data_IF_825805844396
#
_entry.id   IF_825805844396
#
_cell.length_a   1.000
_cell.length_b   1.000
_cell.length_c   1.000
_cell.angle_alpha   90.00
_cell.angle_beta   90.00
_cell.angle_gamma   90.00
#
_symmetry.space_group_name_H-M   'P 1'
#
loop_
_entity.id
_entity.type
_entity.pdbx_description
1 polymer ?
#
# COMPACT_ATOMS: atom_id res chain seq x y z
N UNK A 1 -3.65 -13.60 9.95
CA UNK A 1 -3.59 -12.80 8.77
C UNK A 1 -2.55 -11.33 9.01
N UNK A 2 -1.46 -11.12 8.34
CA UNK A 2 -1.12 -9.74 8.56
C UNK A 2 -1.71 -9.04 7.43
N UNK A 3 -2.31 -7.59 8.05
CA UNK A 3 -2.91 -6.78 7.05
C UNK A 3 -1.67 -5.83 7.08
N UNK A 4 -1.76 -5.66 5.92
CA UNK A 4 -0.53 -3.92 5.29
C UNK A 4 -1.34 -3.56 4.08
N UNK A 5 -0.90 -2.18 4.60
CA UNK A 5 -1.31 -0.96 4.03
C UNK A 5 -0.42 0.00 3.20
N UNK A 6 -0.53 -0.16 2.07
CA UNK A 6 0.51 -0.06 1.09
C UNK A 6 0.08 1.92 1.26
N UNK A 7 0.91 2.52 1.75
CA UNK A 7 0.61 4.18 1.83
C UNK A 7 1.40 5.41 0.73
N UNK A 8 0.84 5.65 0.10
CA UNK A 8 1.75 6.95 -0.68
C UNK A 8 0.56 8.29 -0.99
N UNK A 9 1.12 9.19 -1.04
CA UNK A 9 0.86 10.42 -0.95
C UNK A 9 -0.49 10.84 -2.26
N UNK A 10 -1.49 11.19 -2.38
CA UNK A 10 -2.39 11.25 -3.56
C UNK A 10 -1.88 11.86 -4.70
N UNK A 11 -0.71 13.28 -4.51
CA UNK A 11 -0.28 13.32 -5.61
C UNK A 11 0.32 12.13 -6.47
N UNK A 12 1.33 11.63 -5.60
CA UNK A 12 2.08 10.55 -6.54
C UNK A 12 0.98 9.56 -6.87
N UNK A 13 0.22 9.16 -6.38
CA UNK A 13 -0.82 8.18 -6.90
C UNK A 13 -1.36 8.45 -8.31
N UNK A 14 -1.66 9.79 -8.29
CA UNK A 14 -2.15 10.23 -9.84
C UNK A 14 -0.69 10.40 -10.78
N UNK A 15 0.50 10.57 -10.34
CA UNK A 15 1.15 10.27 -11.21
C UNK A 15 1.49 9.34 -12.13
N UNK A 16 1.53 8.04 -11.10
CA UNK A 16 1.56 6.40 -11.59
C UNK A 16 0.49 6.62 -12.29
N UNK A 17 -0.67 7.07 -11.69
CA UNK A 17 -2.28 6.23 -12.80
C UNK A 17 -1.81 6.69 -13.71
N UNK A 18 -1.27 7.90 -14.40
CA UNK A 18 -1.23 8.96 -15.46
C UNK A 18 0.05 8.01 -16.14
N UNK A 19 1.07 7.90 -15.63
CA UNK A 19 2.05 7.03 -16.48
C UNK A 19 1.90 5.64 -16.97
N UNK A 20 0.78 5.18 -16.55
CA UNK A 20 0.54 3.62 -16.74
C UNK A 20 0.07 3.40 -18.03
N UNK A 21 0.43 2.59 -19.07
CA UNK A 21 0.20 2.32 -20.06
C UNK A 21 -0.22 0.74 -20.23
N UNK A 22 -1.79 0.30 -20.22
CA UNK A 22 -2.33 -0.55 -20.14
C UNK A 22 -1.82 -1.58 -18.88
N UNK A 23 -3.24 -1.78 -18.30
CA UNK A 23 -3.35 -3.08 -16.92
C UNK A 23 -4.67 -3.57 -16.78
N UNK A 24 -4.77 -4.59 -15.92
CA UNK A 24 -6.42 -5.23 -16.20
C UNK A 24 -7.30 -4.52 -14.69
N UNK A 25 -6.26 -3.19 -14.23
CA UNK A 25 -7.22 -2.82 -13.27
C UNK A 25 -8.03 -1.51 -13.27
N UNK A 26 -9.25 -1.57 -13.10
CA UNK A 26 -10.06 -0.18 -13.36
C UNK A 26 -10.17 0.90 -12.20
N UNK A 27 -8.97 0.87 -11.71
CA UNK A 27 -8.53 1.92 -11.00
C UNK A 27 -7.86 3.27 -11.72
N UNK A 28 -9.06 4.28 -12.14
CA UNK A 28 -8.91 5.41 -12.98
C UNK A 28 -8.62 6.04 -11.71
N UNK A 29 -8.82 7.62 -12.34
CA UNK A 29 -7.98 8.86 -11.15
C UNK A 29 -9.62 8.89 -10.52
N UNK A 30 -10.72 8.81 -10.78
CA UNK A 30 -12.36 8.88 -10.33
C UNK A 30 -12.29 7.65 -9.48
N UNK A 31 -11.48 6.51 -9.64
CA UNK A 31 -11.75 5.91 -8.55
C UNK A 31 -10.90 6.21 -7.27
N UNK A 32 -9.46 6.61 -7.46
CA UNK A 32 -8.50 6.99 -6.51
C UNK A 32 -9.15 8.24 -5.47
N UNK A 33 -9.76 9.22 -6.30
CA UNK A 33 -10.74 10.59 -5.95
C UNK A 33 -11.83 9.83 -5.12
N UNK A 34 -12.07 9.08 -5.23
CA UNK A 34 -12.97 8.31 -4.40
C UNK A 34 -12.98 7.48 -3.27
N UNK A 35 -11.78 6.78 -3.53
CA UNK A 35 -10.97 6.06 -2.16
C UNK A 35 -10.30 6.88 -1.12
N UNK A 36 -9.36 7.96 -1.54
CA UNK A 36 -9.01 9.03 -1.02
C UNK A 36 -10.06 9.71 -0.03
N UNK A 37 -11.49 10.03 0.10
CA UNK A 37 -12.57 10.62 0.52
C UNK A 37 -13.03 9.80 1.40
N UNK A 38 -12.91 8.31 1.32
CA UNK A 38 -13.37 7.40 2.47
C UNK A 38 -12.67 7.64 3.69
N UNK A 39 -13.80 7.73 4.90
CA UNK A 39 -13.42 7.52 6.26
C UNK A 39 -13.15 5.95 6.73
N UNK A 40 -12.27 5.45 6.54
CA UNK A 40 -11.59 4.20 6.82
C UNK A 40 -11.60 3.74 8.17
N UNK A 41 -12.28 4.54 9.09
CA UNK A 41 -12.18 4.11 10.44
C UNK A 41 -10.65 3.37 11.18
N UNK A 42 -10.63 3.18 12.25
CA UNK A 42 -9.44 2.52 12.93
C UNK A 42 -9.35 1.12 12.10
N UNK A 43 -7.75 1.29 11.02
CA UNK A 43 -7.25 0.24 10.94
C UNK A 43 -6.00 0.07 11.43
N UNK A 44 -5.96 -0.93 11.92
CA UNK A 44 -4.66 -1.79 12.85
C UNK A 44 -3.44 -2.12 12.08
N UNK A 45 -3.56 -2.09 10.55
CA UNK A 45 -2.64 -2.39 9.45
C UNK A 45 -1.37 -1.92 9.49
N UNK A 46 -0.49 -2.62 9.26
CA UNK A 46 1.14 -2.27 9.27
C UNK A 46 0.88 -0.94 8.04
N UNK A 47 1.42 0.12 7.81
CA UNK A 47 1.77 1.23 6.86
C UNK A 47 2.93 0.96 6.60
N UNK A 48 2.99 0.74 5.16
CA UNK A 48 4.07 0.70 4.31
C UNK A 48 4.37 1.77 3.27
N UNK A 49 5.47 2.43 3.16
CA UNK A 49 5.42 3.34 1.88
C UNK A 49 5.62 2.62 0.54
N UNK A 50 4.48 2.72 0.28
CA UNK A 50 4.73 2.67 -1.25
C UNK A 50 5.36 3.09 -2.67
N UNK A 51 6.11 4.01 -2.19
CA UNK A 51 7.00 5.16 -3.11
C UNK A 51 8.33 4.43 -3.27
N UNK A 52 8.87 3.83 -3.00
CA UNK A 52 10.40 3.19 -3.54
C UNK A 52 9.51 2.16 -4.61
N UNK A 53 10.52 1.56 -5.82
CA UNK A 53 10.40 0.48 -6.85
C UNK A 53 9.64 -0.68 -6.11
N UNK A 54 8.81 -1.23 -6.80
CA UNK A 54 8.20 -2.87 -6.26
C UNK A 54 9.33 -3.58 -4.89
N UNK A 55 10.31 -3.80 -5.62
CA UNK A 55 11.62 -4.74 -4.91
C UNK A 55 11.86 -4.46 -3.49
N UNK A 56 11.83 -3.02 -3.32
CA UNK A 56 12.35 -2.34 -2.22
C UNK A 56 10.99 -2.73 -1.57
N UNK A 57 9.82 -2.20 -1.75
CA UNK A 57 8.87 -2.76 -0.84
C UNK A 57 8.13 -3.81 -0.28
N UNK A 58 8.51 -4.93 -1.26
CA UNK A 58 8.45 -6.06 -1.09
C UNK A 58 9.74 -6.76 0.06
N UNK A 59 10.54 -6.06 0.13
CA UNK A 59 11.84 -6.95 1.13
C UNK A 59 11.33 -6.13 2.51
N UNK A 60 11.01 -4.62 2.42
CA UNK A 60 9.90 -3.84 3.55
C UNK A 60 9.24 -4.77 4.36
N UNK A 61 8.37 -5.39 3.64
CA UNK A 61 6.86 -6.14 3.63
C UNK A 61 7.58 -7.60 4.21
N UNK A 62 8.80 -8.33 3.37
CA UNK A 62 9.35 -9.32 4.24
C UNK A 62 10.06 -9.29 5.36
N UNK A 63 10.92 -8.07 5.90
CA UNK A 63 11.42 -7.71 7.02
C UNK A 63 9.92 -7.54 7.99
N UNK A 64 8.98 -7.04 8.18
CA UNK A 64 8.01 -6.97 8.66
C UNK A 64 7.35 -8.45 9.56
N UNK A 65 7.18 -8.89 8.56
CA UNK A 65 6.80 -10.73 8.16
C UNK A 65 7.58 -11.31 9.38
N UNK A 66 9.05 -10.88 9.02
CA UNK A 66 10.14 -11.84 9.85
C UNK A 66 10.14 -11.42 10.87
N UNK A 67 10.08 -10.10 11.24
CA UNK A 67 10.47 -9.61 12.93
C UNK A 67 8.90 -9.85 13.82
N UNK A 68 7.70 -10.57 12.75
CA UNK A 68 6.85 -10.85 13.78
C UNK A 68 6.45 -11.85 14.18
N UNK A 69 7.35 -13.21 13.28
CA UNK A 69 7.78 -14.42 13.50
C UNK A 69 7.97 -14.78 14.47
N UNK A 70 9.06 -13.53 15.04
CA UNK A 70 10.46 -14.01 15.87
C UNK A 70 10.06 -13.15 17.42
N UNK A 71 8.37 -13.06 16.92
CA UNK A 71 7.68 -12.68 19.04
C UNK A 71 7.22 -14.07 19.10
N UNK A 72 8.26 -14.95 20.57
CA UNK A 72 7.68 -15.99 20.98
C UNK A 72 6.01 -15.90 21.37
N UNK A 73 5.45 -17.14 21.39
CA UNK A 73 3.75 -16.54 21.82
C UNK A 73 3.83 -16.22 23.20
N UNK A 74 3.14 -15.20 24.08
CA UNK A 74 3.23 -14.63 25.55
C UNK A 74 1.81 -15.07 25.40
#
# INVERSE_FOLDING_TARGET
FLGVWLDLPAGRLAERLAARRGGPSDATPSVLERQLGYELGVMDWQRVDAGPPPDEVAEAILRLIRSRADIPYG
#
